data_IF_688371201552
#
_entry.id   IF_688371201552
#
_cell.length_a   1.000
_cell.length_b   1.000
_cell.length_c   1.000
_cell.angle_alpha   90.00
_cell.angle_beta   90.00
_cell.angle_gamma   90.00
#
_symmetry.space_group_name_H-M   'P 1'
#
loop_
_entity.id
_entity.type
_entity.pdbx_description
1 polymer ?
#
# COMPACT_ATOMS: atom_id res chain seq x y z
N UNK A 1 -17.89 -13.98 -0.21
CA UNK A 1 -17.38 -14.59 -1.10
C UNK A 1 -15.86 -14.52 -1.05
N UNK A 2 -15.21 -13.21 -0.82
CA UNK A 2 -13.70 -13.51 -0.04
C UNK A 2 -13.35 -14.28 0.27
N UNK A 3 -12.26 -14.84 0.46
CA UNK A 3 -11.70 -16.21 0.66
C UNK A 3 -11.75 -16.29 2.50
N UNK A 4 -12.73 -16.49 2.88
CA UNK A 4 -12.98 -16.18 4.33
C UNK A 4 -12.14 -17.11 4.87
N UNK A 5 -11.14 -16.29 5.92
CA UNK A 5 -10.72 -16.41 7.24
C UNK A 5 -10.22 -18.17 7.47
N UNK A 6 -9.87 -18.92 6.79
CA UNK A 6 -8.48 -19.24 7.80
C UNK A 6 -7.28 -20.07 6.71
N UNK A 7 -6.39 -19.02 6.80
CA UNK A 7 -4.94 -19.63 6.27
C UNK A 7 -4.73 -20.42 7.42
N UNK A 8 -4.74 -21.62 7.48
CA UNK A 8 -4.09 -22.45 8.86
C UNK A 8 -2.45 -22.33 8.54
N UNK A 9 -2.02 -21.65 9.61
CA UNK A 9 -0.60 -21.48 9.92
C UNK A 9 0.69 -22.06 9.37
N UNK A 10 0.24 -22.69 8.40
CA UNK A 10 1.23 -23.36 7.11
C UNK A 10 1.33 -23.36 5.96
N UNK A 11 0.42 -22.85 5.14
CA UNK A 11 0.06 -22.76 4.08
C UNK A 11 0.96 -21.34 3.41
N UNK A 12 1.79 -21.01 2.75
CA UNK A 12 2.64 -19.78 2.11
C UNK A 12 1.59 -19.25 0.90
N UNK A 13 1.58 -17.85 1.13
CA UNK A 13 0.73 -17.34 0.53
C UNK A 13 1.19 -17.46 -1.22
N UNK A 14 2.11 -17.75 -1.68
CA UNK A 14 3.06 -18.32 -2.93
C UNK A 14 2.33 -19.20 -3.03
N UNK A 15 1.51 -20.31 -2.44
CA UNK A 15 1.12 -21.38 -2.79
C UNK A 15 -0.55 -21.37 -2.77
N UNK A 16 -1.11 -20.44 -2.75
CA UNK A 16 -2.02 -19.94 -3.24
C UNK A 16 -2.84 -20.10 -4.75
N UNK A 17 -3.93 -20.96 -5.34
CA UNK A 17 -3.59 -21.42 -6.34
C UNK A 17 -4.48 -19.76 -7.35
N UNK A 18 -4.79 -18.76 -6.46
CA UNK A 18 -4.99 -17.60 -6.85
C UNK A 18 -4.03 -16.75 -7.37
N UNK A 19 -2.87 -16.68 -6.16
CA UNK A 19 -1.79 -15.69 -6.19
C UNK A 19 -0.82 -16.43 -7.19
N UNK A 20 -0.79 -17.51 -7.99
CA UNK A 20 -0.16 -18.43 -8.58
C UNK A 20 -0.63 -17.93 -10.00
N UNK A 21 -1.80 -17.77 -10.26
CA UNK A 21 -2.94 -17.28 -11.25
C UNK A 21 -2.59 -16.04 -11.64
N UNK A 22 -2.17 -14.97 -10.97
CA UNK A 22 -1.73 -13.57 -11.10
C UNK A 22 -0.41 -13.34 -10.60
N UNK A 23 0.33 -13.50 -11.27
CA UNK A 23 2.26 -13.05 -10.36
C UNK A 23 2.34 -11.76 -10.94
N UNK A 24 1.82 -10.90 -11.78
CA UNK A 24 1.68 -9.72 -12.18
C UNK A 24 1.35 -8.44 -11.07
N UNK A 25 -0.02 -9.18 -10.49
CA UNK A 25 -0.65 -9.21 -9.55
C UNK A 25 0.26 -8.77 -8.07
N UNK A 26 0.46 -9.91 -7.35
CA UNK A 26 0.91 -10.44 -6.73
C UNK A 26 2.92 -10.44 -6.79
N UNK A 27 3.35 -9.17 -6.99
CA UNK A 27 4.50 -9.65 -7.21
C UNK A 27 5.39 -9.87 -5.88
N UNK A 28 6.71 -10.42 -5.82
CA UNK A 28 7.39 -10.39 -4.18
C UNK A 28 7.78 -9.35 -3.90
N UNK A 29 7.94 -8.21 -4.68
CA UNK A 29 8.42 -6.97 -3.85
C UNK A 29 7.33 -5.97 -4.62
N UNK A 30 6.72 -5.09 -4.47
CA UNK A 30 5.95 -3.98 -4.19
C UNK A 30 6.45 -2.70 -4.99
N UNK A 31 6.36 -2.17 -6.02
CA UNK A 31 6.36 -0.81 -6.26
C UNK A 31 6.53 0.11 -5.67
N UNK A 32 7.59 0.94 -5.05
CA UNK A 32 7.17 2.17 -4.47
C UNK A 32 6.36 3.17 -5.27
N UNK A 33 6.67 3.05 -6.10
CA UNK A 33 5.79 4.36 -7.62
C UNK A 33 3.96 3.45 -7.59
N UNK A 34 3.08 4.09 -7.72
CA UNK A 34 1.97 3.47 -8.06
C UNK A 34 2.00 3.23 -9.32
N UNK A 35 1.30 2.18 -10.21
CA UNK A 35 1.39 1.95 -11.29
C UNK A 35 0.69 3.10 -12.20
N UNK A 36 1.28 2.82 -13.70
CA UNK A 36 0.82 3.93 -14.81
C UNK A 36 -0.52 3.70 -14.93
N UNK A 37 -1.55 5.09 -14.28
CA UNK A 37 -2.80 5.05 -14.47
C UNK A 37 -3.18 5.43 -15.87
N UNK A 38 -4.13 4.74 -16.73
CA UNK A 38 -4.74 5.87 -17.79
C UNK A 38 -4.98 6.90 -17.70
N UNK A 39 -5.39 7.07 -16.33
CA UNK A 39 -6.78 8.41 -16.03
C UNK A 39 -5.52 9.50 -14.87
N UNK A 40 -5.59 10.38 -15.12
CA UNK A 40 -5.12 11.54 -13.88
C UNK A 40 -5.95 11.41 -12.90
N UNK A 41 -5.72 11.42 -11.97
CA UNK A 41 -5.98 11.94 -10.38
C UNK A 41 -6.05 13.13 -9.97
N UNK A 42 -7.71 14.02 -9.80
CA UNK A 42 -7.78 14.75 -9.01
C UNK A 42 -8.26 14.90 -7.75
N UNK A 43 -7.82 15.28 -7.20
CA UNK A 43 -8.61 15.46 -5.46
C UNK A 43 -9.08 17.11 -5.44
N UNK A 44 -10.83 16.77 -5.72
CA UNK A 44 -11.66 17.96 -5.48
C UNK A 44 -11.88 17.96 -3.95
N UNK A 45 -11.66 19.28 -3.62
CA UNK A 45 -11.81 19.78 -2.53
C UNK A 45 -13.53 20.46 -2.36
N UNK A 46 -14.04 20.37 -1.50
CA UNK A 46 -15.14 20.89 -1.14
C UNK A 46 -14.79 22.80 -1.55
N UNK A 47 -15.89 23.34 -1.94
CA UNK A 47 -15.51 24.80 -1.83
C UNK A 47 -15.80 25.00 -0.19
N UNK A 48 -14.86 26.08 -0.03
CA UNK A 48 -14.10 26.72 1.13
C UNK A 48 -13.25 26.08 2.00
N UNK A 49 -12.37 24.38 1.52
CA UNK A 49 -12.03 23.53 2.23
C UNK A 49 -10.14 24.25 1.67
N UNK A 50 -9.59 25.24 2.60
CA UNK A 50 -7.78 25.25 2.29
C UNK A 50 -6.94 23.76 2.60
N UNK A 51 -5.70 23.62 2.15
CA UNK A 51 -5.30 23.22 2.41
C UNK A 51 -4.55 23.68 3.90
N UNK A 52 -4.54 22.10 4.37
CA UNK A 52 -3.89 21.82 6.54
C UNK A 52 -2.60 21.97 6.16
N UNK A 53 -1.85 22.49 7.25
CA UNK A 53 -0.41 22.27 7.42
C UNK A 53 -0.64 22.26 8.98
N UNK A 54 0.01 21.22 8.98
CA UNK A 54 0.81 20.65 10.73
C UNK A 54 2.33 20.20 10.68
N UNK A 55 2.67 20.64 11.66
CA UNK A 55 4.35 20.41 12.54
C UNK A 55 4.14 18.87 12.26
N UNK A 56 5.38 18.37 11.75
CA UNK A 56 5.73 16.82 12.04
C UNK A 56 5.33 16.41 13.03
N UNK A 57 4.98 15.72 13.29
CA UNK A 57 5.76 14.67 15.28
C UNK A 57 6.69 14.28 15.51
N UNK A 58 7.00 14.50 16.85
CA UNK A 58 8.63 14.08 17.47
C UNK A 58 8.77 12.74 16.94
N UNK A 59 9.63 12.55 16.25
CA UNK A 59 10.11 11.34 16.00
C UNK A 59 11.79 10.84 16.26
N UNK A 60 11.94 9.30 16.97
CA UNK A 60 13.61 9.29 17.28
C UNK A 60 13.97 8.85 15.97
N UNK A 61 15.84 9.07 16.29
CA UNK A 61 16.68 8.58 15.72
C UNK A 61 16.47 7.68 14.80
N UNK A 62 16.09 6.71 15.12
CA UNK A 62 15.89 5.25 14.51
C UNK A 62 14.51 5.37 14.08
N UNK A 63 13.49 6.20 14.16
CA UNK A 63 11.80 6.00 13.40
C UNK A 63 13.00 6.94 12.26
N UNK A 64 13.29 7.90 12.34
CA UNK A 64 13.51 8.72 10.93
C UNK A 64 14.54 8.38 9.91
N UNK A 65 15.40 7.29 10.50
CA UNK A 65 16.78 6.34 10.08
C UNK A 65 15.48 5.48 8.88
N UNK A 66 14.20 4.75 9.68
CA UNK A 66 13.65 4.04 8.97
C UNK A 66 12.49 4.59 7.80
N UNK A 67 12.27 5.43 7.95
CA UNK A 67 11.40 6.56 7.03
C UNK A 67 12.44 6.80 5.70
N UNK A 68 13.82 6.99 6.37
CA UNK A 68 14.59 7.37 4.81
C UNK A 68 15.86 6.22 4.34
N UNK A 69 14.84 4.58 4.74
CA UNK A 69 14.72 3.57 4.04
C UNK A 69 14.51 3.43 2.45
#
# INVERSE_FOLDING_TARGET
VFASLKLESKVRVEELPVVCEFPDVFPGDVSDVPPEREVEFTIDLVPGTGLISMAPYRMSASELKELKK
#
